data_IF_550555421712
#
_entry.id   IF_550555421712
#
_cell.length_a   1.000
_cell.length_b   1.000
_cell.length_c   1.000
_cell.angle_alpha   90.00
_cell.angle_beta   90.00
_cell.angle_gamma   90.00
#
_symmetry.space_group_name_H-M   'P 1'
#
loop_
_entity.id
_entity.type
_entity.pdbx_description
1 polymer ?
#
# COMPACT_ATOMS: atom_id res chain seq x y z
N UNK A 1 11.83 -17.19 -10.09
CA UNK A 1 12.25 -15.77 -10.55
C UNK A 1 12.52 -15.01 -9.14
N UNK A 2 13.23 -14.34 -8.74
CA UNK A 2 13.92 -13.16 -7.95
C UNK A 2 13.41 -12.37 -9.17
N UNK A 3 13.21 -10.84 -9.07
CA UNK A 3 12.85 -10.07 -9.41
C UNK A 3 11.24 -9.73 -10.53
N UNK A 4 10.09 -10.48 -9.99
CA UNK A 4 8.68 -10.39 -11.05
C UNK A 4 7.74 -9.45 -10.07
N UNK A 5 8.41 -8.46 -9.40
CA UNK A 5 7.27 -7.47 -8.82
C UNK A 5 6.74 -7.96 -7.59
N UNK A 6 6.82 -8.81 -7.28
CA UNK A 6 6.46 -9.62 -5.70
C UNK A 6 6.18 -8.63 -4.71
N UNK A 7 7.40 -8.94 -4.24
CA UNK A 7 7.66 -7.99 -3.13
C UNK A 7 7.39 -6.18 -3.40
N UNK A 8 7.30 -5.72 -4.40
CA UNK A 8 6.94 -4.32 -4.93
C UNK A 8 5.17 -4.19 -4.46
N UNK A 9 4.49 -5.43 -4.81
CA UNK A 9 3.32 -5.46 -4.34
C UNK A 9 2.98 -5.84 -3.23
N UNK A 10 3.41 -6.44 -2.75
CA UNK A 10 3.61 -6.68 -1.15
C UNK A 10 3.18 -5.23 -0.59
N UNK A 11 4.33 -4.51 -0.74
CA UNK A 11 4.96 -3.69 -0.41
C UNK A 11 3.42 -2.19 -0.34
N UNK A 12 3.10 -2.31 -1.67
CA UNK A 12 2.36 -1.33 -2.06
C UNK A 12 0.69 -1.81 -1.13
N UNK A 13 0.66 -2.66 -1.25
CA UNK A 13 -0.64 -3.43 -0.38
C UNK A 13 -0.29 -3.35 0.77
N UNK A 14 0.38 -3.29 1.76
CA UNK A 14 1.30 -2.94 2.87
C UNK A 14 1.36 -1.10 3.05
N UNK A 15 0.83 -0.65 2.13
CA UNK A 15 0.86 0.94 2.47
C UNK A 15 2.50 1.62 2.83
N UNK A 16 3.30 0.33 2.62
CA UNK A 16 4.97 0.87 2.52
C UNK A 16 4.89 1.48 1.15
N UNK A 17 5.04 1.35 0.23
CA UNK A 17 5.53 2.10 -0.81
C UNK A 17 3.95 2.71 -1.79
N UNK A 18 4.13 4.00 -2.22
CA UNK A 18 3.14 4.51 -3.04
C UNK A 18 3.26 3.98 -4.96
N UNK A 19 2.47 3.48 -5.41
CA UNK A 19 2.52 3.22 -7.02
C UNK A 19 3.17 4.40 -7.74
N UNK A 20 4.08 4.12 -8.91
CA UNK A 20 4.82 5.37 -9.51
C UNK A 20 2.90 5.83 -9.96
N UNK A 21 2.56 5.04 -10.30
CA UNK A 21 1.06 5.94 -11.71
C UNK A 21 -0.17 4.57 -11.53
N UNK A 22 -1.37 5.49 -11.88
CA UNK A 22 -2.40 4.46 -11.45
C UNK A 22 -3.42 4.86 -9.98
N UNK A 23 -4.10 3.27 -9.26
CA UNK A 23 -4.66 4.32 -8.32
C UNK A 23 -5.16 2.78 -7.81
N UNK A 24 -4.48 2.46 -6.58
CA UNK A 24 -5.08 1.46 -5.44
C UNK A 24 -6.44 1.74 -4.10
N UNK A 25 -7.13 1.15 -4.32
CA UNK A 25 -8.34 1.14 -3.22
C UNK A 25 -8.45 0.40 -3.05
N UNK A 26 -8.61 0.61 -1.58
CA UNK A 26 -8.61 -0.55 -0.37
C UNK A 26 -9.89 -0.52 0.26
N UNK A 27 -10.74 -1.26 0.43
CA UNK A 27 -12.87 -0.87 0.62
C UNK A 27 -13.11 0.03 -0.38
N UNK A 28 -13.01 0.42 -1.54
CA UNK A 28 -13.23 1.35 -2.28
C UNK A 28 -12.96 2.76 -2.14
N UNK A 29 -12.10 2.49 -1.04
CA UNK A 29 -11.03 4.28 -0.79
C UNK A 29 -10.04 4.31 -1.79
N UNK A 30 -9.82 5.49 -2.46
CA UNK A 30 -8.26 5.71 -3.07
C UNK A 30 -7.41 6.18 -1.78
N UNK A 31 -6.69 5.28 -1.83
CA UNK A 31 -5.21 5.18 -0.81
C UNK A 31 -4.38 6.10 -1.71
N UNK A 32 -3.98 6.12 -2.96
CA UNK A 32 -2.61 6.32 -3.62
C UNK A 32 -2.79 8.32 -3.21
N UNK A 33 -4.14 8.77 -2.79
CA UNK A 33 -3.67 10.22 -2.46
C UNK A 33 -3.60 10.55 -1.22
N UNK A 34 -3.89 9.54 -0.46
CA UNK A 34 -3.58 9.84 0.68
C UNK A 34 -2.50 10.57 1.22
N UNK A 35 -2.41 11.47 2.41
CA UNK A 35 -1.22 11.96 3.00
C UNK A 35 -0.17 10.80 3.91
N UNK A 36 0.87 10.78 4.44
CA UNK A 36 2.00 9.56 4.84
C UNK A 36 1.10 9.34 6.81
N UNK A 37 0.14 10.42 6.89
CA UNK A 37 -0.18 10.45 8.25
C UNK A 37 -1.50 9.61 8.14
N UNK A 38 -1.86 10.09 7.32
CA UNK A 38 -3.34 9.17 6.71
C UNK A 38 -2.73 7.38 6.09
N UNK A 39 -1.98 7.54 5.41
CA UNK A 39 -1.37 6.34 5.57
C UNK A 39 -0.87 5.29 6.27
N UNK A 40 0.25 6.25 7.14
CA UNK A 40 0.39 5.63 8.67
C UNK A 40 -0.64 5.17 9.58
N UNK A 41 -1.36 5.57 9.26
CA UNK A 41 -3.13 5.47 10.47
C UNK A 41 -3.70 4.32 10.31
N UNK A 42 -4.01 4.00 8.54
CA UNK A 42 -4.66 2.83 7.95
C UNK A 42 -3.57 1.89 8.33
N UNK A 43 -1.95 1.95 7.99
CA UNK A 43 -1.28 0.57 8.44
C UNK A 43 -0.96 0.28 9.46
N UNK A 44 -1.56 1.28 10.36
CA UNK A 44 -1.48 0.70 11.97
C UNK A 44 -2.77 -0.25 11.91
N UNK A 45 -3.97 -0.29 11.23
CA UNK A 45 -5.11 -0.63 11.72
C UNK A 45 -5.26 -2.22 10.51
N UNK A 46 -4.46 -1.89 9.88
CA UNK A 46 -4.13 -2.85 8.49
C UNK A 46 -3.22 -3.75 8.76
N UNK A 47 -2.14 -3.60 9.19
CA UNK A 47 -1.34 -4.23 10.02
C UNK A 47 -1.05 -5.34 10.71
N UNK A 48 -2.06 -6.42 10.47
CA UNK A 48 -1.49 -7.74 11.11
C UNK A 48 -0.58 -8.43 10.48
N UNK A 49 0.73 -8.01 9.72
CA UNK A 49 1.80 -8.69 9.08
C UNK A 49 2.20 -9.78 10.24
N UNK A 50 2.10 -11.26 9.72
CA UNK A 50 2.56 -12.31 10.31
C UNK A 50 4.07 -12.51 9.46
#
# INVERSE_FOLDING_TARGET
PSGSGKSTLMHLIGLLDTPSSGTLLIDGKDVTKMSDKERSAMRNRMLGFV
#
